data_IF_392175885614
#
_entry.id   IF_392175885614
#
_cell.length_a   1.000
_cell.length_b   1.000
_cell.length_c   1.000
_cell.angle_alpha   90.00
_cell.angle_beta   90.00
_cell.angle_gamma   90.00
#
_symmetry.space_group_name_H-M   'P 1'
#
loop_
_entity.id
_entity.type
_entity.pdbx_description
1 polymer ?
#
# COMPACT_ATOMS: atom_id res chain seq x y z
N UNK A 1 5.25 17.59 -7.50
CA UNK A 1 4.82 17.04 -6.58
C UNK A 1 3.21 16.61 -6.60
N UNK A 2 2.69 15.77 -7.07
CA UNK A 2 1.21 15.52 -7.03
C UNK A 2 0.75 16.04 -5.09
N UNK A 3 -0.32 17.03 -5.32
CA UNK A 3 -1.03 17.45 -3.80
C UNK A 3 -1.23 16.43 -2.73
N UNK A 4 -0.99 16.35 -1.59
CA UNK A 4 -1.37 15.40 -0.78
C UNK A 4 -2.52 15.19 -0.95
N UNK A 5 -3.21 13.98 -1.10
CA UNK A 5 -4.67 13.93 -1.08
C UNK A 5 -5.08 13.16 0.39
N UNK A 6 -6.23 14.12 0.38
CA UNK A 6 -6.81 14.39 1.97
C UNK A 6 -6.88 13.12 2.54
N UNK A 7 -6.28 12.77 3.55
CA UNK A 7 -6.10 11.88 4.90
C UNK A 7 -4.99 11.17 4.24
N UNK A 8 -4.40 11.29 3.45
CA UNK A 8 -3.07 10.17 3.73
C UNK A 8 -1.99 10.58 4.88
N UNK A 9 -1.81 9.26 5.21
CA UNK A 9 -0.73 9.00 6.69
C UNK A 9 0.62 9.18 6.09
N UNK A 10 1.39 9.56 7.12
CA UNK A 10 3.39 9.48 6.62
C UNK A 10 3.63 8.21 7.44
N UNK A 11 4.02 7.22 7.07
CA UNK A 11 4.71 6.02 7.78
C UNK A 11 6.24 5.95 7.52
N UNK A 12 7.34 5.96 8.14
CA UNK A 12 9.04 5.61 8.11
C UNK A 12 8.91 4.34 7.98
N UNK A 13 9.86 3.42 6.94
CA UNK A 13 10.15 1.88 7.16
C UNK A 13 11.12 1.76 6.41
N UNK A 14 12.19 0.82 6.95
CA UNK A 14 13.20 0.47 6.51
C UNK A 14 13.90 1.76 5.73
N UNK A 15 13.85 3.28 6.22
CA UNK A 15 14.34 4.14 5.47
C UNK A 15 13.91 4.54 4.48
N UNK A 16 12.66 4.27 4.03
CA UNK A 16 12.25 5.00 2.94
C UNK A 16 10.74 5.47 4.06
N UNK A 17 10.61 7.28 3.18
CA UNK A 17 9.12 7.41 3.59
C UNK A 17 8.35 6.92 2.70
N UNK A 18 7.34 5.98 3.65
CA UNK A 18 5.64 5.96 2.64
C UNK A 18 4.46 6.98 3.10
N UNK A 19 3.65 7.09 1.97
CA UNK A 19 2.47 8.12 2.20
C UNK A 19 1.29 6.56 1.91
N UNK A 20 0.45 6.64 2.95
CA UNK A 20 -0.68 5.59 3.02
C UNK A 20 -1.77 6.11 3.34
N UNK A 21 -2.85 5.46 2.23
CA UNK A 21 -4.93 5.95 2.80
C UNK A 21 -5.47 4.15 3.06
N UNK A 22 -6.01 4.43 4.18
CA UNK A 22 -7.30 3.57 4.18
C UNK A 22 -8.24 3.80 3.13
N UNK A 23 -9.14 3.40 2.65
CA UNK A 23 -10.48 3.92 2.14
C UNK A 23 -11.29 2.88 1.94
N UNK A 24 -12.65 2.98 2.01
CA UNK A 24 -13.67 2.22 1.61
C UNK A 24 -14.07 2.05 0.36
N UNK A 25 -13.57 0.99 -0.67
CA UNK A 25 -14.16 1.16 -1.66
C UNK A 25 -14.92 0.01 -1.98
N UNK A 26 -16.49 0.25 -2.62
CA UNK A 26 -17.31 -0.66 -2.85
C UNK A 26 -17.87 -1.86 -1.98
N UNK A 27 -17.57 -1.43 -0.48
CA UNK A 27 -17.86 -2.18 0.65
C UNK A 27 -16.46 -3.03 1.40
N UNK A 28 -15.27 -3.41 0.76
CA UNK A 28 -14.10 -3.56 1.14
C UNK A 28 -13.11 -2.16 1.60
N UNK A 29 -12.34 -3.02 2.55
CA UNK A 29 -11.23 -1.78 3.11
C UNK A 29 -10.62 -2.39 2.03
N UNK A 30 -9.56 -0.69 1.95
CA UNK A 30 -8.40 -1.04 0.94
C UNK A 30 -7.50 -0.07 1.46
N UNK A 31 -6.23 -0.65 1.36
CA UNK A 31 -5.11 0.11 1.79
C UNK A 31 -4.11 0.61 0.54
N UNK A 32 -4.08 2.06 0.16
CA UNK A 32 -2.86 2.32 -0.77
C UNK A 32 -1.50 3.06 0.00
N UNK A 33 -0.79 2.85 -0.60
CA UNK A 33 0.68 2.75 -0.29
C UNK A 33 1.48 3.38 -1.24
N UNK A 34 1.92 4.80 -0.97
CA UNK A 34 3.13 5.09 -2.61
C UNK A 34 4.34 5.55 -1.71
N UNK A 35 5.63 5.46 -2.82
CA UNK A 35 6.69 6.13 -1.84
C UNK A 35 6.64 7.59 -1.72
N UNK A 36 6.98 8.46 -0.81
CA UNK A 36 7.05 9.93 -0.79
C UNK A 36 7.73 10.34 -1.65
N UNK A 37 9.03 9.96 -2.05
CA UNK A 37 10.22 10.34 -2.68
C UNK A 37 10.19 10.51 -4.33
N UNK A 38 9.51 9.25 -4.89
CA UNK A 38 9.13 9.19 -6.51
C UNK A 38 8.17 10.10 -6.79
N UNK A 39 8.27 10.74 -8.19
CA UNK A 39 7.18 11.50 -8.38
C UNK A 39 6.75 10.18 -9.81
N UNK A 40 5.07 9.65 -9.51
CA UNK A 40 4.69 8.74 -10.23
C UNK A 40 5.38 7.12 -9.94
N UNK A 41 5.76 7.21 -8.60
CA UNK A 41 5.71 6.03 -8.36
C UNK A 41 4.68 4.65 -7.98
N UNK A 42 4.98 3.24 -8.23
CA UNK A 42 4.13 2.36 -8.35
C UNK A 42 3.40 2.45 -7.09
N UNK A 43 2.25 2.76 -6.94
CA UNK A 43 1.46 2.12 -5.96
C UNK A 43 0.80 0.88 -5.68
N UNK A 44 0.86 1.12 -4.16
CA UNK A 44 0.57 -1.00 -3.65
C UNK A 44 -0.79 -0.51 -3.53
N UNK A 45 -1.33 -1.35 -3.61
CA UNK A 45 -2.83 -1.27 -3.39
C UNK A 45 -3.74 -2.83 -2.78
N UNK A 46 -3.58 -2.71 -0.99
CA UNK A 46 -4.26 -3.76 -0.51
C UNK A 46 -5.65 -4.09 -0.42
N UNK A 47 -5.87 -4.88 -0.59
CA UNK A 47 -7.57 -5.69 0.64
C UNK A 47 -7.16 -5.46 1.57
N UNK A 48 -8.07 -5.00 2.65
CA UNK A 48 -7.49 -5.89 4.06
C UNK A 48 -9.20 -5.77 4.75
N UNK A 49 -9.02 -7.19 5.26
CA UNK A 49 -10.34 -7.49 6.34
C UNK A 49 -11.06 -6.36 6.75
N UNK A 50 -12.36 -6.06 7.22
CA UNK A 50 -13.21 -5.00 8.26
C UNK A 50 -12.75 -4.35 9.22
N UNK A 51 -11.77 -5.48 9.84
CA UNK A 51 -11.00 -4.73 11.10
C UNK A 51 -9.71 -4.66 10.88
N UNK A 52 -9.74 -3.36 10.63
CA UNK A 52 -8.21 -3.03 10.03
C UNK A 52 -7.17 -2.69 11.47
N UNK A 53 -5.73 -3.31 11.42
CA UNK A 53 -4.28 -2.78 12.35
C UNK A 53 -3.74 -1.73 11.83
N UNK A 54 -2.86 -0.95 12.17
CA UNK A 54 -1.45 -0.21 11.65
C UNK A 54 -0.53 -0.90 10.71
N UNK A 55 -0.56 -2.19 11.67
CA UNK A 55 0.78 -3.30 11.56
C UNK A 55 0.49 -3.62 10.43
N UNK A 56 -0.68 -3.61 10.21
CA UNK A 56 -1.18 -4.24 8.60
C UNK A 56 -0.17 -3.60 7.49
N UNK A 57 -0.25 -1.97 7.91
CA UNK A 57 0.68 -1.17 6.67
C UNK A 57 2.02 -1.71 6.38
N UNK A 58 2.36 -1.64 7.57
CA UNK A 58 4.29 -2.45 7.77
C UNK A 58 4.27 -3.72 7.07
N UNK A 59 3.38 -4.47 7.19
CA UNK A 59 2.92 -5.85 6.48
C UNK A 59 2.93 -5.79 5.00
N UNK A 60 2.32 -5.16 4.79
CA UNK A 60 1.63 -4.57 3.43
C UNK A 60 3.05 -4.24 2.65
N UNK A 61 3.85 -3.54 3.07
CA UNK A 61 5.10 -2.73 2.88
C UNK A 61 6.14 -4.09 2.62
N UNK A 62 6.00 -4.46 3.75
CA UNK A 62 7.33 -5.92 3.49
C UNK A 62 7.24 -7.10 2.95
N UNK A 63 5.53 -7.09 2.63
CA UNK A 63 5.27 -8.46 1.34
C UNK A 63 5.44 -7.67 0.31
N UNK A 64 4.84 -6.42 -0.33
CA UNK A 64 4.74 -6.00 -1.27
C UNK A 64 6.78 -6.11 -1.79
N UNK A 65 7.32 -5.08 -1.13
CA UNK A 65 9.00 -5.26 -1.10
C UNK A 65 9.48 -7.18 -1.76
N UNK A 66 9.03 -7.40 -0.99
CA UNK A 66 9.40 -9.39 -1.34
C UNK A 66 9.28 -9.76 -2.48
N UNK A 67 7.51 -9.49 -2.78
CA UNK A 67 6.86 -9.42 -4.12
C UNK A 67 7.56 -9.30 -5.36
N UNK A 68 8.14 -8.07 -5.11
CA UNK A 68 8.50 -7.43 -6.40
C UNK A 68 7.93 -5.90 -6.50
N UNK A 69 7.33 -5.56 -5.61
CA UNK A 69 6.40 -4.26 -5.69
C UNK A 69 7.90 -3.33 -5.53
N UNK A 70 8.14 -2.64 -7.00
CA UNK A 70 9.58 -1.59 -7.28
C UNK A 70 8.61 0.11 -6.62
N UNK A 71 8.78 0.73 -5.55
CA UNK A 71 7.99 1.77 -5.51
C UNK A 71 8.69 2.79 -6.08
N UNK A 72 9.76 2.70 -6.87
CA UNK A 72 10.55 3.94 -7.08
C UNK A 72 10.74 3.99 -8.81
N UNK A 73 9.58 2.93 -9.61
CA UNK A 73 9.52 2.31 -10.80
C UNK A 73 8.19 3.03 -11.09
N UNK A 74 7.83 3.84 -12.19
CA UNK A 74 6.79 4.07 -12.52
C UNK A 74 6.05 2.62 -13.09
N UNK A 75 4.91 2.16 -12.46
CA UNK A 75 4.02 0.93 -13.22
C UNK A 75 2.36 0.73 -12.79
N UNK A 76 1.96 -0.16 -13.31
CA UNK A 76 0.78 -0.51 -12.91
C UNK A 76 0.64 -0.92 -11.36
N UNK A 77 -0.46 -0.70 -10.07
CA UNK A 77 -0.63 -0.66 -9.20
C UNK A 77 -0.50 -1.77 -8.63
N UNK A 78 0.19 -2.19 -7.94
CA UNK A 78 0.66 -3.74 -7.56
C UNK A 78 -0.13 -3.73 -6.58
N UNK A 79 -1.07 -5.13 -6.91
CA UNK A 79 -2.38 -5.36 -5.89
C UNK A 79 -2.06 -6.52 -4.81
N UNK A 80 -2.20 -6.67 -3.93
CA UNK A 80 -2.38 -7.24 -2.69
C UNK A 80 -3.68 -7.34 -2.11
N UNK A 81 -3.94 -9.09 -1.37
CA UNK A 81 -4.86 -9.66 -0.13
C UNK A 81 -4.63 -10.06 0.70
N UNK A 82 -5.15 -9.14 1.78
CA UNK A 82 -5.46 -10.01 2.94
C UNK A 82 -6.13 -10.98 3.24
N UNK A 83 -5.55 -12.53 3.35
CA UNK A 83 -5.90 -13.56 3.73
C UNK A 83 -6.00 -14.15 5.31
N UNK A 84 -6.87 -14.74 5.84
CA UNK A 84 -6.78 -15.16 6.97
C UNK A 84 -5.72 -15.75 7.98
N UNK A 85 -4.45 -16.03 6.74
CA UNK A 85 -3.01 -16.90 6.66
C UNK A 85 -1.24 -15.17 6.31
N UNK A 86 -2.33 -14.38 6.31
CA UNK A 86 -1.38 -13.18 5.62
C UNK A 86 -1.52 -12.67 4.07
N UNK A 87 -0.52 -11.63 4.03
CA UNK A 87 -0.65 -10.57 2.48
C UNK A 87 -0.51 -11.93 1.23
N UNK A 88 -1.39 -12.27 0.34
CA UNK A 88 -1.59 -12.88 -1.04
C UNK A 88 -0.97 -12.05 -2.27
N UNK A 89 -0.37 -12.37 -3.27
CA UNK A 89 -0.59 -11.25 -4.55
C UNK A 89 -2.52 -11.12 -5.17
N UNK A 90 -2.78 -10.29 -5.15
CA UNK A 90 -3.89 -10.49 -5.64
C UNK A 90 -3.38 -10.39 -7.76
N UNK A 91 -3.46 -11.12 -7.71
CA UNK A 91 -3.97 -11.39 -9.95
C UNK A 91 -4.95 -10.77 -10.47
N UNK A 92 -4.69 -9.85 -11.03
CA UNK A 92 -5.90 -8.93 -11.72
C UNK A 92 -6.33 -10.28 -12.88
#
# INVERSE_FOLDING_TARGET
MPAPHKGFKIINHRDVQYRWIMQNRRGTNEIVIEASAPVNGQSLIGELPRIVSYDMVTAAIDFGNANGWKPNESGAPFRCKWLRKGFVVAEV
#
